data_IF_026227255762
#
_entry.id   IF_026227255762
#
_cell.length_a   1.000
_cell.length_b   1.000
_cell.length_c   1.000
_cell.angle_alpha   90.00
_cell.angle_beta   90.00
_cell.angle_gamma   90.00
#
_symmetry.space_group_name_H-M   'P 1'
#
loop_
_entity.id
_entity.type
_entity.pdbx_description
1 polymer ?
#
# COMPACT_ATOMS: atom_id res chain seq x y z
N UNK A 1 18.72 -12.94 0.08
CA UNK A 1 18.47 -11.79 0.87
C UNK A 1 17.96 -12.41 2.43
N UNK A 2 17.05 -13.64 2.66
CA UNK A 2 16.42 -13.79 3.58
C UNK A 2 17.93 -14.35 5.15
N UNK A 3 18.62 -15.09 3.84
CA UNK A 3 19.85 -15.12 5.21
C UNK A 3 20.34 -13.65 5.81
N UNK A 4 20.26 -12.82 5.35
CA UNK A 4 20.63 -11.23 5.40
C UNK A 4 19.82 -10.81 6.59
N UNK A 5 18.52 -10.82 6.01
CA UNK A 5 17.16 -9.98 6.30
C UNK A 5 16.43 -11.46 6.62
N UNK A 6 16.33 -11.67 7.98
CA UNK A 6 15.54 -13.00 8.03
C UNK A 6 13.63 -12.78 8.21
N UNK A 7 13.77 -11.25 8.91
CA UNK A 7 12.23 -11.23 8.78
C UNK A 7 11.22 -10.55 7.41
N UNK A 8 12.00 -10.50 6.09
CA UNK A 8 11.43 -10.24 4.89
C UNK A 8 10.30 -11.19 4.25
N UNK A 9 9.64 -11.58 4.13
CA UNK A 9 8.58 -12.49 3.91
C UNK A 9 8.62 -12.43 2.40
N UNK A 10 8.07 -13.70 2.08
CA UNK A 10 7.21 -13.63 0.58
C UNK A 10 6.06 -12.64 1.04
N UNK A 11 5.70 -12.46 -0.87
CA UNK A 11 4.25 -11.44 -0.15
C UNK A 11 3.40 -12.47 -0.57
N UNK A 12 2.16 -12.23 -0.51
CA UNK A 12 1.47 -10.89 0.36
C UNK A 12 1.38 -11.04 1.67
N UNK A 13 1.88 -9.69 2.36
CA UNK A 13 1.93 -9.54 3.32
C UNK A 13 0.52 -8.92 4.18
N UNK A 14 -0.22 -9.56 5.33
CA UNK A 14 -1.38 -9.40 6.21
C UNK A 14 -0.83 -8.78 7.35
N UNK A 15 -1.55 -7.61 7.83
CA UNK A 15 -1.35 -7.63 9.17
C UNK A 15 -2.50 -6.92 9.58
N UNK A 16 -2.92 -7.00 10.93
CA UNK A 16 -4.21 -6.90 11.55
C UNK A 16 -3.30 -5.43 12.55
N UNK A 17 -4.01 -4.55 12.35
CA UNK A 17 -3.31 -2.61 12.77
C UNK A 17 -4.85 -2.11 13.54
N UNK A 18 -4.59 -1.20 14.50
CA UNK A 18 -5.95 -0.61 14.44
C UNK A 18 -7.34 -0.35 14.41
N UNK A 19 -7.50 -2.39 14.35
CA UNK A 19 -8.94 -2.77 14.17
C UNK A 19 -9.18 -2.88 12.69
N UNK A 20 -8.27 -2.44 11.67
CA UNK A 20 -8.34 -3.22 10.34
C UNK A 20 -7.29 -4.22 10.07
N UNK A 21 -7.79 -5.03 8.68
CA UNK A 21 -7.15 -5.67 8.28
C UNK A 21 -5.90 -5.15 7.17
N UNK A 22 -4.94 -5.38 7.00
CA UNK A 22 -4.47 -4.43 5.94
C UNK A 22 -3.50 -5.57 4.92
N UNK A 23 -3.22 -5.39 4.23
CA UNK A 23 -2.80 -6.39 3.09
C UNK A 23 -1.68 -6.36 2.14
N UNK A 24 -0.58 -5.68 1.68
CA UNK A 24 0.60 -5.33 1.21
C UNK A 24 0.70 -6.58 0.34
N UNK A 25 1.37 -5.67 -1.13
CA UNK A 25 1.97 -6.44 -2.01
C UNK A 25 2.83 -5.24 -2.94
N UNK A 26 3.56 -5.81 -3.40
CA UNK A 26 4.61 -4.82 -4.17
C UNK A 26 3.50 -4.23 -5.62
N UNK A 27 2.72 -5.35 -6.31
CA UNK A 27 1.83 -5.14 -7.55
C UNK A 27 0.21 -5.85 -7.21
N UNK A 28 -1.12 -4.70 -7.83
CA UNK A 28 -1.66 -5.61 -7.30
C UNK A 28 -2.29 -6.66 -7.96
N UNK A 29 -2.09 -6.80 -9.69
CA UNK A 29 -1.87 -8.22 -10.32
C UNK A 29 -1.55 -9.62 -9.09
N UNK A 30 -0.88 -9.48 -8.58
CA UNK A 30 0.10 -10.40 -7.51
C UNK A 30 -0.70 -10.82 -6.11
N UNK A 31 -1.64 -9.42 -6.15
CA UNK A 31 -2.90 -9.85 -5.09
C UNK A 31 -4.12 -11.12 -5.65
N UNK A 32 -4.26 -12.32 -5.14
CA UNK A 32 -5.53 -13.05 -5.43
C UNK A 32 -6.27 -12.57 -4.67
N UNK A 33 -7.61 -13.03 -5.13
CA UNK A 33 -9.04 -12.35 -4.54
C UNK A 33 -9.59 -12.54 -3.09
N UNK A 34 -8.86 -14.17 -2.93
CA UNK A 34 -9.02 -14.49 -1.53
C UNK A 34 -7.99 -13.32 -0.34
N UNK A 35 -7.08 -12.83 -0.86
CA UNK A 35 -6.46 -11.93 -0.39
C UNK A 35 -6.70 -10.52 0.11
N UNK A 36 -7.55 -10.24 -0.91
CA UNK A 36 -8.48 -8.95 -0.98
C UNK A 36 -9.68 -8.69 -0.62
N UNK A 37 -10.13 -10.07 -0.63
CA UNK A 37 -11.82 -10.10 0.13
C UNK A 37 -11.90 -9.66 1.59
N UNK A 38 -10.98 -10.21 2.59
CA UNK A 38 -11.23 -9.73 3.95
C UNK A 38 -10.71 -8.39 4.68
N UNK A 39 -9.61 -7.96 3.53
CA UNK A 39 -8.89 -6.43 4.12
C UNK A 39 -9.69 -5.43 3.80
N UNK A 40 -9.63 -4.80 5.00
CA UNK A 40 -10.07 -2.69 4.23
C UNK A 40 -8.96 -1.92 4.01
N UNK A 41 -8.09 -2.25 3.78
CA UNK A 41 -6.50 -1.70 3.49
C UNK A 41 -5.89 -2.50 2.48
N UNK A 42 -5.38 -2.00 0.84
CA UNK A 42 -5.05 -3.03 0.04
C UNK A 42 -3.88 -1.55 0.15
N UNK A 43 -2.25 -2.12 0.31
CA UNK A 43 -1.72 -1.11 -0.14
C UNK A 43 -0.53 -2.16 -1.12
N UNK A 44 -0.26 -1.38 -2.49
CA UNK A 44 0.55 -1.52 -3.54
C UNK A 44 1.61 -0.39 -3.97
N UNK A 45 2.71 -0.79 -4.88
CA UNK A 45 3.50 0.00 -5.38
C UNK A 45 3.54 -0.44 -6.93
N UNK A 46 4.89 -0.32 -7.42
CA UNK A 46 5.05 -1.11 -8.73
C UNK A 46 4.81 0.10 -10.20
N UNK A 47 3.83 0.73 -10.13
CA UNK A 47 3.49 1.27 -11.26
C UNK A 47 3.60 3.01 -11.38
N UNK A 48 4.41 3.25 -10.12
CA UNK A 48 4.80 4.49 -8.96
C UNK A 48 3.45 5.65 -9.88
N UNK A 49 1.93 5.09 -9.76
CA UNK A 49 1.35 6.47 -10.39
C UNK A 49 0.89 5.98 -8.47
N UNK A 50 -0.08 6.81 -8.48
CA UNK A 50 -0.75 7.53 -7.22
C UNK A 50 -2.01 6.89 -7.25
N UNK A 51 -2.58 6.02 -6.12
CA UNK A 51 -4.33 5.61 -6.19
C UNK A 51 -4.28 5.73 -4.91
N UNK A 52 -5.43 6.08 -4.73
CA UNK A 52 -6.03 6.73 -3.07
C UNK A 52 -7.89 6.40 -3.45
N UNK A 53 -8.53 5.57 -3.63
CA UNK A 53 -9.73 5.19 -4.04
C UNK A 53 -10.65 4.22 -3.02
N UNK A 54 -11.29 4.61 -2.35
CA UNK A 54 -12.53 3.69 -1.33
C UNK A 54 -13.32 3.12 -2.43
N UNK A 55 -13.13 1.74 -2.48
CA UNK A 55 -13.87 0.85 -3.32
C UNK A 55 -14.39 -0.38 -2.18
N UNK A 56 -16.65 -0.12 -2.79
CA UNK A 56 -16.83 -1.39 -2.04
C UNK A 56 -16.59 -1.70 -0.25
N UNK A 57 -16.51 -0.35 0.12
CA UNK A 57 -15.56 -0.13 1.51
C UNK A 57 -14.47 -0.11 1.80
N UNK A 58 -13.33 -0.47 0.97
CA UNK A 58 -12.02 -0.96 0.97
C UNK A 58 -11.37 -0.05 0.48
N UNK A 59 -10.11 0.56 1.20
CA UNK A 59 -9.29 1.78 0.62
C UNK A 59 -8.31 0.93 0.01
N UNK A 60 -8.16 1.38 -1.43
CA UNK A 60 -7.22 0.36 -2.81
C UNK A 60 -5.95 1.79 -2.70
N UNK A 61 -4.96 1.51 -2.14
CA UNK A 61 -3.54 2.67 -1.90
C UNK A 61 -2.34 2.39 -2.47
N UNK A 62 -2.21 3.23 -3.57
CA UNK A 62 -0.53 3.17 -4.04
C UNK A 62 0.06 4.90 -3.46
N UNK A 63 1.17 5.12 -2.98
CA UNK A 63 1.79 6.30 -2.69
C UNK A 63 2.30 6.83 -3.53
N UNK A 64 2.22 6.32 -4.67
CA UNK A 64 3.12 6.80 -5.81
C UNK A 64 4.75 6.06 -5.92
N UNK A 65 5.60 7.36 -5.95
CA UNK A 65 7.13 6.97 -5.84
C UNK A 65 7.42 8.06 -4.72
N UNK A 66 8.73 7.61 -4.16
CA UNK A 66 9.03 8.25 -2.90
C UNK A 66 10.52 8.87 -3.86
N UNK A 67 10.99 8.73 -5.25
CA UNK A 67 12.37 9.05 -5.57
C UNK A 67 11.93 10.21 -6.82
N UNK A 68 10.48 9.91 -7.30
CA UNK A 68 9.98 11.08 -7.99
C UNK A 68 10.70 10.89 -9.79
N UNK A 69 11.51 9.69 -10.31
CA UNK A 69 11.93 10.04 -11.30
C UNK A 69 10.70 9.09 -12.53
N UNK A 70 9.95 8.90 -12.75
CA UNK A 70 9.24 8.56 -13.48
C UNK A 70 8.21 9.69 -13.52
N UNK A 71 7.66 10.80 -12.59
CA UNK A 71 6.56 11.10 -12.53
C UNK A 71 6.73 12.50 -11.87
N UNK A 72 8.36 13.00 -11.96
CA UNK A 72 8.53 14.07 -11.30
C UNK A 72 8.19 14.33 -10.30
N UNK A 73 7.62 13.89 -9.39
CA UNK A 73 6.70 14.08 -7.87
C UNK A 73 7.23 13.01 -6.92
N UNK A 74 7.71 13.57 -6.00
CA UNK A 74 7.91 12.50 -4.50
C UNK A 74 7.00 12.34 -3.53
N UNK A 75 6.37 11.63 -3.73
CA UNK A 75 5.09 11.33 -2.34
C UNK A 75 5.08 9.95 -1.56
N UNK A 76 4.65 10.41 -0.72
CA UNK A 76 4.29 9.16 0.50
C UNK A 76 2.99 9.04 1.04
N UNK A 77 2.03 8.18 1.69
CA UNK A 77 0.93 8.30 2.09
C UNK A 77 0.80 8.03 3.62
N UNK A 78 0.06 9.14 4.20
CA UNK A 78 -0.20 9.15 5.93
C UNK A 78 -1.79 8.32 5.64
N UNK A 79 -2.15 6.97 6.49
CA UNK A 79 -3.36 6.50 6.91
C UNK A 79 -3.64 7.12 7.62
N UNK A 80 -4.49 7.66 8.18
CA UNK A 80 -5.72 7.04 9.40
C UNK A 80 -6.67 5.71 9.66
N UNK A 81 -6.13 4.72 10.31
CA UNK A 81 -6.78 3.97 10.85
C UNK A 81 -8.51 3.94 11.15
N UNK A 82 -8.68 4.95 11.75
CA UNK A 82 -9.82 4.69 12.22
C UNK A 82 -10.99 5.22 10.77
N UNK A 83 -10.90 6.30 10.51
CA UNK A 83 -11.54 6.51 9.50
C UNK A 83 -11.06 5.45 8.07
N UNK A 84 -10.33 5.67 7.75
CA UNK A 84 -9.78 4.47 6.61
C UNK A 84 -9.44 5.78 5.44
N UNK A 85 -9.08 6.92 5.86
CA UNK A 85 -8.40 7.85 4.92
C UNK A 85 -7.46 7.99 4.75
N UNK A 86 -6.81 8.31 3.20
CA UNK A 86 -5.29 8.37 3.10
C UNK A 86 -4.89 9.90 3.09
N UNK A 87 -4.01 10.54 3.14
CA UNK A 87 -3.43 11.65 2.68
C UNK A 87 -2.18 11.65 1.91
N UNK A 88 -1.83 12.24 0.88
CA UNK A 88 -0.81 11.97 -0.32
C UNK A 88 -0.01 12.95 0.22
N UNK A 89 1.44 13.07 0.41
CA UNK A 89 2.04 14.04 1.04
C UNK A 89 3.72 14.16 0.37
N UNK A 90 3.81 15.53 -0.19
CA UNK A 90 5.44 15.46 -1.47
C UNK A 90 6.23 15.92 -0.25
N UNK A 91 7.35 14.92 -0.13
CA UNK A 91 8.43 14.43 0.75
C UNK A 91 9.52 15.48 -0.11
N UNK A 92 9.47 15.90 -1.07
CA UNK A 92 10.35 16.79 -1.91
C UNK A 92 9.76 18.01 -2.10
N UNK A 93 10.40 19.21 -2.96
CA UNK A 93 10.13 20.36 -3.58
C UNK A 93 10.28 20.18 -5.15
#
# INVERSE_FOLDING_TARGET
MKAVLPQLVDGAMTVKLGGRTIVMHHFIDWLKPAEIAPADLIITGHTHAIVNELKNGKLYLNPGECCGWLTGRCTVAIVDLDTLKADIVDVHE
#
